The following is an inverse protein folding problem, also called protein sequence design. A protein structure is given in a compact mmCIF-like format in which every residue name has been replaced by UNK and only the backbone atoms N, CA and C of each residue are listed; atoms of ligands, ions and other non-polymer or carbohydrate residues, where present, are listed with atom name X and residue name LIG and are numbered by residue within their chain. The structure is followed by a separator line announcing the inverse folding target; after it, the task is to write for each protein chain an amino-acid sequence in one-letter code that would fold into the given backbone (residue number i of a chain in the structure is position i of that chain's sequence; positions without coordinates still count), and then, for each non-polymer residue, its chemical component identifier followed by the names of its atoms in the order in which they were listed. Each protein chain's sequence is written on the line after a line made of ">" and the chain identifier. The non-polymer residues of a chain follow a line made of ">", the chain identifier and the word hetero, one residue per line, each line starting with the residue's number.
data_IF_508762421364
#
_entry.id   IF_508762421364
#
_cell.length_a   1.000
_cell.length_b   1.000
_cell.length_c   1.000
_cell.angle_alpha   90.00
_cell.angle_beta   90.00
_cell.angle_gamma   90.00
#
_symmetry.space_group_name_H-M   'P 1'
#
loop_
_entity.id
_entity.type
_entity.pdbx_description
1 polymer ?
#
# COMPACT_ATOMS: atom_id res chain seq x y z
N UNK A 1 -7.82 -28.04 33.83
CA UNK A 1 -7.83 -26.62 33.53
C UNK A 1 -8.73 -26.58 32.02
N UNK A 2 -9.31 -25.29 32.31
CA UNK A 2 -10.52 -24.93 31.52
C UNK A 2 -9.18 -23.91 30.14
N UNK A 3 -9.10 -23.62 29.25
CA UNK A 3 -8.71 -22.72 28.38
C UNK A 3 -9.78 -21.69 27.84
N UNK A 4 -9.59 -20.43 29.24
CA UNK A 4 -10.78 -19.72 28.87
C UNK A 4 -10.31 -18.88 27.84
N UNK A 5 -10.38 -19.43 26.94
CA UNK A 5 -10.41 -18.64 24.93
C UNK A 5 -11.48 -17.64 25.26
N UNK A 6 -12.24 -17.47 26.34
CA UNK A 6 -12.97 -15.72 25.96
C UNK A 6 -12.05 -14.55 26.09
N UNK A 7 -10.61 -14.73 25.67
CA UNK A 7 -10.06 -14.28 25.63
C UNK A 7 -9.49 -13.08 23.96
N UNK A 8 -9.83 -13.28 23.19
CA UNK A 8 -10.09 -12.45 21.88
C UNK A 8 -11.11 -11.83 22.01
N UNK A 9 -12.41 -12.67 22.18
CA UNK A 9 -14.01 -12.30 21.54
C UNK A 9 -14.34 -11.08 22.86
N UNK A 10 -14.10 -10.74 24.40
CA UNK A 10 -14.34 -9.59 25.35
C UNK A 10 -13.25 -8.75 24.54
N UNK A 11 -12.23 -8.88 23.99
CA UNK A 11 -11.39 -7.99 23.60
C UNK A 11 -11.80 -7.00 22.66
N UNK A 12 -12.49 -7.81 21.69
CA UNK A 12 -13.18 -7.27 20.22
C UNK A 12 -14.42 -7.15 20.84
N UNK A 13 -15.03 -7.07 21.46
CA UNK A 13 -16.28 -6.97 22.14
C UNK A 13 -16.79 -6.37 23.21
N UNK A 14 -15.51 -5.75 23.51
CA UNK A 14 -15.55 -5.03 24.94
C UNK A 14 -16.93 -3.41 25.15
N UNK A 15 -17.90 -4.05 26.31
CA UNK A 15 -18.93 -3.78 26.27
C UNK A 15 -19.90 -3.67 25.14
N UNK A 16 -19.94 -3.68 23.80
CA UNK A 16 -20.42 -3.48 22.83
C UNK A 16 -19.84 -2.39 21.56
N UNK A 17 -18.37 -2.12 22.08
CA UNK A 17 -18.04 -1.08 21.52
C UNK A 17 -16.95 -1.54 20.56
N UNK A 18 -16.57 -2.19 20.60
CA UNK A 18 -14.82 -3.06 20.41
C UNK A 18 -15.02 -3.16 18.57
N UNK A 19 -15.91 -3.49 17.93
CA UNK A 19 -16.22 -3.52 16.46
C UNK A 19 -15.46 -2.43 15.48
N UNK A 20 -16.25 -1.45 16.32
CA UNK A 20 -15.92 -0.07 16.19
C UNK A 20 -14.38 0.53 15.90
N UNK A 21 -13.81 0.46 17.01
CA UNK A 21 -13.23 0.57 17.20
C UNK A 21 -11.69 -0.13 16.44
N UNK A 22 -11.82 -1.07 16.45
CA UNK A 22 -10.83 -2.15 15.11
C UNK A 22 -11.45 -1.55 13.88
N UNK A 23 -12.73 -1.35 13.62
CA UNK A 23 -12.80 -1.04 12.25
C UNK A 23 -12.23 0.70 12.27
N UNK A 24 -12.04 1.40 12.99
CA UNK A 24 -11.40 2.54 12.72
C UNK A 24 -9.51 2.40 12.97
N UNK A 25 -9.11 1.20 13.86
CA UNK A 25 -7.89 1.10 13.65
C UNK A 25 -7.61 0.78 12.16
N UNK A 26 -8.99 -0.24 11.55
CA UNK A 26 -8.00 -0.63 10.63
C UNK A 26 -7.78 0.11 9.65
N UNK A 27 -9.20 1.22 9.14
CA UNK A 27 -8.98 2.29 8.20
C UNK A 27 -8.54 3.17 8.73
N UNK A 28 -8.05 3.56 9.45
CA UNK A 28 -6.36 4.39 10.11
C UNK A 28 -5.04 3.61 9.60
N UNK A 29 -4.89 2.45 9.39
CA UNK A 29 -3.92 1.55 9.49
C UNK A 29 -3.37 1.27 7.58
N UNK A 30 -5.23 1.61 6.90
CA UNK A 30 -5.22 1.15 5.67
C UNK A 30 -4.52 2.99 5.26
N UNK A 31 -5.23 3.86 5.83
CA UNK A 31 -4.89 5.08 4.98
C UNK A 31 -3.34 5.53 5.69
N UNK A 32 -2.55 4.60 6.33
CA UNK A 32 -0.87 5.21 6.51
C UNK A 32 -0.17 4.65 5.23
N UNK A 33 -0.76 3.07 5.65
CA UNK A 33 -0.27 2.28 4.37
C UNK A 33 0.00 2.64 3.08
N UNK A 34 -1.47 3.37 2.68
CA UNK A 34 -1.95 4.11 1.54
C UNK A 34 -0.76 5.43 1.35
N UNK A 35 -0.62 5.96 2.56
CA UNK A 35 0.18 6.96 2.54
C UNK A 35 1.56 6.98 1.88
N UNK A 36 2.35 5.92 2.57
CA UNK A 36 3.47 5.46 2.41
C UNK A 36 4.20 4.60 1.47
N UNK A 37 3.16 3.56 0.92
CA UNK A 37 3.23 3.23 -1.07
C UNK A 37 2.51 4.06 -1.98
N UNK A 38 1.76 5.05 -1.70
CA UNK A 38 1.58 6.28 -3.19
C UNK A 38 2.53 6.70 -3.27
N UNK A 39 4.05 7.36 -2.56
CA UNK A 39 4.74 7.54 -3.27
C UNK A 39 5.40 6.66 -3.92
N UNK A 40 5.91 5.89 -3.48
CA UNK A 40 6.45 4.33 -3.77
C UNK A 40 6.18 4.19 -5.12
N UNK A 41 4.75 3.88 -4.92
CA UNK A 41 4.13 3.14 -6.49
C UNK A 41 4.28 4.46 -7.27
N UNK A 42 3.91 5.88 -7.36
CA UNK A 42 4.58 6.71 -7.98
C UNK A 42 5.69 6.97 -8.74
N UNK A 43 6.84 6.61 -7.65
CA UNK A 43 8.29 7.13 -8.14
C UNK A 43 8.52 5.27 -9.18
N UNK A 44 7.92 4.24 -8.88
CA UNK A 44 8.18 3.03 -9.91
C UNK A 44 7.41 3.15 -10.89
N UNK A 45 6.23 3.84 -11.26
CA UNK A 45 5.76 4.27 -12.89
C UNK A 45 6.50 5.30 -13.33
N UNK A 46 6.61 6.27 -12.51
CA UNK A 46 7.74 7.56 -13.19
C UNK A 46 8.83 6.72 -13.94
N UNK A 47 10.29 5.56 -13.23
CA UNK A 47 11.21 5.30 -13.30
C UNK A 47 11.02 4.60 -14.39
N UNK A 48 10.26 3.72 -14.44
CA UNK A 48 9.44 3.05 -15.75
C UNK A 48 8.97 3.56 -17.29
N UNK A 49 8.16 4.71 -16.99
CA UNK A 49 8.19 6.01 -18.45
C UNK A 49 9.55 6.59 -18.57
N UNK A 50 10.21 7.24 -17.87
CA UNK A 50 11.26 7.54 -18.38
C UNK A 50 12.46 6.50 -18.81
N UNK A 51 12.50 4.93 -18.64
CA UNK A 51 13.11 3.58 -19.05
C UNK A 51 12.75 3.75 -20.50
N UNK A 52 10.88 3.97 -20.55
CA UNK A 52 10.46 3.73 -21.86
C UNK A 52 10.60 4.74 -23.19
N UNK A 53 11.33 6.17 -22.54
CA UNK A 53 11.49 7.18 -23.04
C UNK A 53 12.92 7.23 -23.61
N UNK A 54 13.73 6.65 -22.60
CA UNK A 54 15.08 6.98 -23.15
C UNK A 54 15.27 5.60 -24.30
N UNK A 55 14.68 4.71 -24.12
CA UNK A 55 14.95 3.51 -25.55
C UNK A 55 14.69 4.19 -26.51
N UNK A 56 13.16 4.95 -27.12
CA UNK A 56 12.91 5.47 -27.90
C UNK A 56 13.85 6.47 -28.40
N UNK A 57 14.04 7.31 -27.88
CA UNK A 57 15.28 8.37 -28.36
C UNK A 57 16.59 7.59 -28.65
N UNK A 58 17.02 6.86 -28.02
CA UNK A 58 18.05 5.73 -28.27
C UNK A 58 17.94 5.50 -30.14
N UNK A 59 16.89 4.89 -30.71
CA UNK A 59 16.02 4.53 -31.88
C UNK A 59 16.61 5.44 -33.03
N UNK A 60 15.57 6.95 -32.36
CA UNK A 60 16.01 8.02 -33.60
C UNK A 60 17.10 8.57 -33.39
N UNK A 61 18.06 8.12 -32.65
CA UNK A 61 19.64 9.24 -32.92
C UNK A 61 20.48 8.24 -34.11
N UNK A 62 20.39 6.72 -33.55
CA UNK A 62 20.51 5.73 -34.72
C UNK A 62 20.01 5.99 -36.10
N UNK A 63 19.06 6.33 -36.46
CA UNK A 63 18.37 7.05 -37.41
C UNK A 63 19.30 8.01 -38.33
N UNK A 64 19.33 9.35 -36.98
CA UNK A 64 19.63 10.32 -37.89
C UNK A 64 21.11 10.37 -38.10
N UNK A 65 21.79 9.38 -37.88
CA UNK A 65 23.60 9.24 -38.34
C UNK A 65 24.07 8.67 -38.98
N UNK A 66 22.63 8.42 -40.35
CA UNK A 66 23.61 7.17 -41.01
C UNK A 66 22.40 8.13 -42.51
#
# INVERSE_FOLDING_TARGET
>A
MKFQFESLQGFLWMSGHGPYVWACYVITALALTYLLLSPVIKRRALMADLKRQARVREHEMRHQTS
#
